data_IF_214856263292
#
_entry.id   IF_214856263292
#
_cell.length_a   1.000
_cell.length_b   1.000
_cell.length_c   1.000
_cell.angle_alpha   90.00
_cell.angle_beta   90.00
_cell.angle_gamma   90.00
#
_symmetry.space_group_name_H-M   'P 1'
#
loop_
_entity.id
_entity.type
_entity.pdbx_description
1 polymer ?
#
# COMPACT_ATOMS: atom_id res chain seq x y z
N UNK A 1 10.00 0.09 -17.26
CA UNK A 1 8.94 -0.66 -17.54
C UNK A 1 8.16 -0.17 -15.78
N UNK A 2 7.36 -0.65 -16.33
CA UNK A 2 6.01 -0.26 -14.64
C UNK A 2 6.47 -1.24 -13.94
N UNK A 3 6.44 -0.91 -12.46
CA UNK A 3 6.49 -1.88 -11.82
C UNK A 3 5.42 -1.94 -11.02
N UNK A 4 5.15 -3.37 -11.22
CA UNK A 4 3.37 -4.14 -10.44
C UNK A 4 3.78 -4.47 -9.04
N UNK A 5 3.19 -3.82 -8.32
CA UNK A 5 2.94 -4.90 -6.55
C UNK A 5 2.79 -6.42 -6.52
N UNK A 6 3.88 -6.78 -5.95
CA UNK A 6 3.72 -8.22 -6.11
C UNK A 6 2.74 -9.15 -5.90
N UNK A 7 2.45 -10.23 -5.96
CA UNK A 7 1.49 -11.18 -5.47
C UNK A 7 2.05 -11.62 -4.44
N UNK A 8 0.58 -11.07 -3.68
CA UNK A 8 0.61 -12.07 -2.28
C UNK A 8 0.21 -12.74 -2.22
N UNK A 9 0.65 -14.34 -1.50
CA UNK A 9 -0.08 -15.81 -1.43
C UNK A 9 -0.93 -15.63 -0.11
N UNK A 10 -2.45 -16.21 0.06
CA UNK A 10 -3.21 -16.33 0.95
C UNK A 10 -2.82 -17.49 1.78
N UNK A 11 -2.90 -17.08 2.95
CA UNK A 11 -2.38 -18.62 3.77
C UNK A 11 -2.52 -19.97 3.93
N UNK A 12 -3.55 -19.91 3.81
CA UNK A 12 -4.33 -21.40 3.66
C UNK A 12 -4.33 -22.11 1.74
N UNK A 13 -4.24 -22.82 1.04
CA UNK A 13 -4.09 -23.51 -0.24
C UNK A 13 -6.00 -23.55 -0.34
N UNK A 14 -6.22 -23.65 -1.40
CA UNK A 14 -7.93 -23.67 -2.04
C UNK A 14 -7.92 -25.32 -2.70
N UNK A 15 -9.17 -25.23 -2.63
CA UNK A 15 -9.45 -26.38 -3.21
C UNK A 15 -9.98 -26.28 -5.22
N UNK A 16 -10.31 -26.96 -5.86
CA UNK A 16 -10.75 -27.14 -7.11
C UNK A 16 -12.42 -26.09 -7.52
N UNK A 17 -12.85 -25.58 -6.34
CA UNK A 17 -13.98 -25.06 -5.87
C UNK A 17 -13.46 -24.15 -5.24
N UNK A 18 -12.57 -23.41 -5.09
CA UNK A 18 -11.90 -22.16 -4.46
C UNK A 18 -12.46 -21.85 -2.99
N UNK A 19 -12.74 -22.84 -2.27
CA UNK A 19 -12.54 -23.23 -0.92
C UNK A 19 -11.11 -23.17 0.24
N UNK A 20 -11.27 -23.15 1.10
CA UNK A 20 -10.19 -22.77 2.07
C UNK A 20 -10.32 -24.16 2.11
N UNK A 21 -8.84 -24.31 2.42
CA UNK A 21 -8.54 -25.74 3.26
C UNK A 21 -7.66 -25.24 4.70
N UNK A 22 -8.09 -25.28 5.61
CA UNK A 22 -7.51 -24.92 7.16
C UNK A 22 -7.00 -26.04 6.92
N UNK A 23 -5.41 -25.77 7.65
CA UNK A 23 -4.42 -26.37 8.28
C UNK A 23 -3.46 -26.72 6.92
N UNK A 24 -3.54 -25.77 5.82
CA UNK A 24 -2.74 -26.64 5.00
C UNK A 24 -2.22 -25.16 4.26
N UNK A 25 -1.12 -24.60 4.49
CA UNK A 25 -0.33 -23.80 3.88
C UNK A 25 -0.12 -23.74 2.41
N UNK A 26 -0.07 -22.22 1.92
CA UNK A 26 -0.06 -21.96 0.48
C UNK A 26 1.24 -22.45 0.04
N UNK A 27 2.39 -22.17 0.54
CA UNK A 27 3.51 -22.13 0.22
C UNK A 27 4.09 -22.72 2.01
N UNK A 28 5.40 -23.24 2.50
CA UNK A 28 5.94 -23.65 3.18
C UNK A 28 6.40 -22.72 3.73
N UNK A 29 6.89 -21.33 3.25
CA UNK A 29 7.13 -20.44 4.11
C UNK A 29 6.26 -20.20 5.45
N UNK A 30 5.36 -20.32 5.42
CA UNK A 30 4.49 -19.75 6.74
C UNK A 30 4.48 -21.08 7.52
N UNK A 31 4.30 -22.42 7.05
CA UNK A 31 5.34 -23.09 7.87
C UNK A 31 6.33 -22.96 9.00
N UNK A 32 7.06 -22.40 8.30
CA UNK A 32 8.92 -22.33 9.09
C UNK A 32 8.63 -21.15 9.93
N UNK A 33 7.76 -20.24 9.50
CA UNK A 33 7.47 -18.24 10.17
C UNK A 33 6.45 -18.85 11.12
N UNK A 34 5.65 -19.89 11.43
CA UNK A 34 4.12 -19.56 11.77
C UNK A 34 4.60 -19.20 13.42
N UNK A 35 5.57 -19.54 14.29
CA UNK A 35 5.64 -19.05 15.29
C UNK A 35 6.64 -17.24 15.35
N UNK A 36 6.53 -16.79 14.11
CA UNK A 36 7.64 -16.00 14.66
C UNK A 36 6.37 -14.07 14.38
N UNK A 37 6.94 -13.34 14.52
CA UNK A 37 5.97 -11.81 15.08
C UNK A 37 5.88 -11.47 13.39
N UNK A 38 4.69 -11.56 12.88
CA UNK A 38 3.81 -10.81 11.47
C UNK A 38 3.34 -9.22 11.39
N UNK A 39 3.72 -8.31 11.15
CA UNK A 39 3.00 -7.33 10.64
C UNK A 39 1.59 -7.24 10.05
N UNK A 40 0.73 -7.40 11.23
CA UNK A 40 -0.61 -7.58 9.77
C UNK A 40 -1.63 -6.43 9.99
N UNK A 41 -1.86 -6.16 8.87
CA UNK A 41 -2.57 -5.19 8.10
C UNK A 41 -3.77 -5.28 7.46
N UNK A 42 -4.67 -4.37 7.66
CA UNK A 42 -6.26 -4.43 7.12
C UNK A 42 -5.73 -4.63 5.37
N UNK A 43 -6.48 -5.28 4.80
CA UNK A 43 -6.32 -5.61 3.47
C UNK A 43 -8.07 -5.45 2.45
N UNK A 44 -7.86 -4.38 2.05
CA UNK A 44 -8.79 -3.37 1.74
C UNK A 44 -9.36 -4.38 0.14
N UNK A 45 -10.91 -4.38 -0.50
CA UNK A 45 -11.37 -5.00 -1.50
C UNK A 45 -11.25 -4.16 -2.18
N UNK A 46 -10.41 -4.29 -3.17
CA UNK A 46 -10.83 -2.44 -4.17
C UNK A 46 -9.61 -3.14 -5.51
N UNK A 47 -8.77 -2.54 -6.18
CA UNK A 47 -7.88 -2.83 -6.62
C UNK A 47 -6.71 -2.17 -7.09
N UNK A 48 -5.84 -2.60 -7.23
CA UNK A 48 -4.30 -2.70 -6.61
C UNK A 48 -3.69 -1.30 -7.63
N UNK A 49 -3.34 -0.62 -7.07
CA UNK A 49 -3.07 0.83 -7.77
C UNK A 49 -1.55 1.52 -7.92
N UNK A 50 -1.21 2.77 -8.26
CA UNK A 50 0.41 2.88 -7.75
C UNK A 50 0.34 4.04 -8.46
N UNK A 51 1.11 5.65 -7.97
CA UNK A 51 1.44 6.50 -7.97
C UNK A 51 3.08 6.51 -8.44
N UNK A 52 3.46 6.64 -9.42
CA UNK A 52 5.29 6.97 -10.01
C UNK A 52 5.40 8.17 -9.90
N UNK A 53 6.07 8.65 -8.75
CA UNK A 53 6.68 10.11 -8.64
C UNK A 53 8.19 10.22 -9.15
N UNK A 54 8.98 10.77 -9.71
CA UNK A 54 10.25 11.10 -10.41
C UNK A 54 10.75 12.43 -9.90
N UNK A 55 12.00 12.38 -9.43
CA UNK A 55 12.72 13.75 -9.31
C UNK A 55 13.76 13.93 -9.91
N UNK A 56 13.83 15.57 -10.18
CA UNK A 56 15.07 15.98 -10.81
C UNK A 56 15.40 16.92 -10.26
N UNK A 57 16.41 17.27 -9.52
CA UNK A 57 17.20 18.51 -8.69
C UNK A 57 16.38 19.21 -8.55
N UNK A 58 15.37 18.68 -7.64
CA UNK A 58 14.74 19.34 -6.18
C UNK A 58 13.46 19.46 -6.94
N UNK A 59 13.03 18.88 -7.56
CA UNK A 59 11.04 18.86 -8.52
C UNK A 59 11.04 17.92 -8.75
N UNK A 60 9.70 17.57 -8.45
CA UNK A 60 8.65 16.54 -9.73
C UNK A 60 8.71 16.58 -11.26
N UNK A 61 9.77 16.37 -11.36
CA UNK A 61 9.96 15.33 -13.01
C UNK A 61 8.57 15.34 -14.17
N UNK A 62 7.97 14.17 -13.51
CA UNK A 62 7.03 13.14 -14.21
C UNK A 62 6.20 12.70 -12.90
N UNK A 63 5.19 12.20 -13.44
CA UNK A 63 4.20 11.23 -12.83
C UNK A 63 3.68 10.27 -13.48
N UNK A 64 3.29 9.05 -12.86
CA UNK A 64 2.55 8.23 -13.57
C UNK A 64 1.96 7.37 -12.78
N UNK A 65 0.73 7.25 -13.07
CA UNK A 65 -0.56 6.27 -12.18
C UNK A 65 -0.33 4.84 -12.97
N UNK A 66 -0.51 4.09 -12.52
CA UNK A 66 -0.85 2.16 -12.78
C UNK A 66 -1.70 1.90 -11.94
N UNK A 67 -2.60 0.65 -12.62
CA UNK A 67 -3.12 -0.22 -12.17
C UNK A 67 -2.19 -1.85 -12.08
N UNK A 68 -3.24 -2.61 -11.63
CA UNK A 68 -2.61 -4.58 -11.85
C UNK A 68 -2.01 -4.89 -12.60
N UNK A 69 -2.19 -4.05 -14.05
CA UNK A 69 -1.45 -4.70 -15.30
C UNK A 69 -1.50 -4.01 -16.31
N UNK A 70 -0.29 -3.94 -17.44
CA UNK A 70 -0.27 -2.72 -18.27
C UNK A 70 -1.32 -2.24 -19.04
N UNK A 71 -2.28 -3.39 -18.96
CA UNK A 71 -4.03 -2.99 -19.84
C UNK A 71 -4.76 -3.14 -18.99
N UNK A 72 -4.85 -2.75 -17.31
CA UNK A 72 -5.78 -2.36 -17.00
C UNK A 72 -6.40 -1.33 -17.21
N UNK A 73 -8.32 -1.73 -17.31
CA UNK A 73 -9.45 -0.28 -17.45
C UNK A 73 -9.39 0.70 -16.10
N UNK A 74 -8.18 1.31 -15.66
CA UNK A 74 -8.65 1.74 -14.56
C UNK A 74 -10.29 2.42 -14.84
N UNK A 75 -10.81 2.84 -13.25
CA UNK A 75 -11.91 3.29 -13.24
C UNK A 75 -11.46 5.07 -13.12
N UNK A 76 -12.23 5.61 -13.95
CA UNK A 76 -11.70 7.43 -14.53
C UNK A 76 -11.88 7.99 -13.04
N UNK A 77 -12.84 7.56 -12.34
CA UNK A 77 -13.39 8.49 -11.49
C UNK A 77 -12.12 8.18 -10.19
N UNK A 78 -11.78 6.77 -9.94
CA UNK A 78 -10.35 6.88 -8.90
C UNK A 78 -9.19 7.45 -9.85
N UNK A 79 -8.80 7.64 -11.43
CA UNK A 79 -7.82 7.89 -11.73
C UNK A 79 -7.85 9.57 -11.58
N UNK A 80 -8.98 9.91 -11.49
CA UNK A 80 -9.56 11.79 -11.40
C UNK A 80 -9.12 12.10 -9.74
N UNK A 81 -9.67 10.88 -9.05
CA UNK A 81 -9.39 10.90 -7.30
C UNK A 81 -7.51 11.19 -6.83
N UNK A 82 -7.33 10.48 -7.44
CA UNK A 82 -5.71 10.40 -7.41
C UNK A 82 -4.64 11.20 -7.88
N UNK A 83 -5.79 11.64 -9.24
CA UNK A 83 -4.64 13.13 -9.72
C UNK A 83 -4.74 14.29 -8.88
N UNK A 84 -6.51 14.71 -8.25
CA UNK A 84 -6.92 15.60 -7.52
C UNK A 84 -5.65 15.85 -6.32
N UNK A 85 -5.39 14.16 -5.57
CA UNK A 85 -4.77 14.60 -4.28
C UNK A 85 -3.31 14.55 -4.38
N UNK A 86 -2.68 14.19 -5.32
CA UNK A 86 -1.18 14.01 -6.20
C UNK A 86 -1.04 15.31 -6.71
N UNK A 87 -2.16 15.76 -7.00
CA UNK A 87 -1.53 17.32 -7.72
C UNK A 87 -1.38 18.65 -6.77
N UNK A 88 -2.71 18.46 -5.87
CA UNK A 88 -2.05 19.53 -4.72
C UNK A 88 -1.27 18.96 -3.99
N UNK A 89 -0.11 17.63 -3.51
CA UNK A 89 0.63 18.04 -2.88
C UNK A 89 1.70 18.21 -3.67
N UNK A 90 1.86 18.38 -5.30
CA UNK A 90 2.81 18.78 -5.91
C UNK A 90 2.85 20.49 -5.67
N UNK A 91 1.70 20.66 -5.76
CA UNK A 91 1.48 22.45 -5.71
C UNK A 91 1.75 23.33 -4.42
N UNK A 92 1.60 22.20 -3.69
CA UNK A 92 2.00 22.35 -2.37
C UNK A 92 3.50 22.45 -2.24
N UNK A 93 3.82 21.77 -2.81
CA UNK A 93 5.38 21.64 -2.81
C UNK A 93 5.53 20.17 -1.31
N UNK A 94 4.71 19.59 -1.00
CA UNK A 94 4.73 18.79 -0.46
C UNK A 94 5.74 17.44 -0.21
N UNK A 95 5.39 16.71 -1.43
CA UNK A 95 6.48 15.71 -1.91
C UNK A 95 7.71 16.13 -1.98
N UNK A 96 8.48 17.16 -2.29
CA UNK A 96 9.58 17.86 -2.52
C UNK A 96 10.32 17.87 -1.18
N UNK A 97 9.64 18.53 0.28
CA UNK A 97 9.78 18.20 1.38
C UNK A 97 10.03 17.00 2.33
N UNK A 98 9.05 16.13 1.70
CA UNK A 98 8.99 15.21 2.64
C UNK A 98 10.00 13.74 2.25
N UNK A 99 10.10 14.33 1.01
CA UNK A 99 11.25 13.27 0.26
C UNK A 99 12.49 14.17 -0.32
N UNK A 100 12.65 14.77 0.57
CA UNK A 100 14.15 15.55 0.73
C UNK A 100 15.17 14.55 1.19
N UNK A 101 16.49 14.59 1.18
CA UNK A 101 16.93 13.77 2.16
C UNK A 101 18.36 14.85 2.19
N UNK A 102 18.48 14.79 3.13
CA UNK A 102 19.59 15.36 4.07
C UNK A 102 20.71 14.63 4.35
N UNK A 103 21.85 14.67 4.14
CA UNK A 103 23.51 14.10 4.34
C UNK A 103 24.33 15.04 5.61
N UNK A 104 24.60 15.09 6.13
CA UNK A 104 26.03 15.60 6.93
C UNK A 104 27.03 14.80 7.30
N UNK A 105 28.30 15.63 6.53
CA UNK A 105 29.34 14.64 6.64
C UNK A 105 29.76 15.05 7.78
N UNK A 106 31.02 14.40 8.63
CA UNK A 106 31.98 14.48 9.22
C UNK A 106 32.46 15.49 9.43
N UNK A 107 32.92 16.73 8.50
CA UNK A 107 32.76 17.82 8.65
C UNK A 107 32.06 18.83 8.89
N UNK A 108 31.08 18.66 8.48
CA UNK A 108 29.58 19.44 9.14
C UNK A 108 28.74 19.84 7.85
N UNK A 109 29.66 19.55 6.52
CA UNK A 109 28.82 19.69 5.20
C UNK A 109 27.81 18.98 4.94
N UNK A 110 26.66 20.32 4.58
CA UNK A 110 25.28 19.77 4.04
C UNK A 110 25.06 19.21 2.66
N UNK A 111 24.66 18.29 2.64
CA UNK A 111 24.00 17.83 0.99
C UNK A 111 22.89 17.71 0.86
N UNK A 112 22.29 17.87 0.15
CA UNK A 112 20.60 17.72 0.00
C UNK A 112 20.14 17.04 -1.68
N UNK A 113 19.65 16.14 -1.50
CA UNK A 113 18.94 15.60 -2.49
C UNK A 113 17.86 14.77 -2.36
N UNK A 114 17.42 14.16 -3.72
CA UNK A 114 15.93 13.24 -3.67
C UNK A 114 16.44 12.10 -4.05
N UNK A 115 15.36 11.21 -4.22
CA UNK A 115 15.43 10.13 -4.70
C UNK A 115 15.40 9.96 -6.58
N UNK A 116 15.91 9.38 -7.04
CA UNK A 116 15.43 9.55 -8.42
C UNK A 116 13.32 9.19 -8.89
N UNK A 117 13.17 8.45 -7.77
CA UNK A 117 11.88 7.61 -8.22
C UNK A 117 11.44 7.40 -6.84
N UNK A 118 10.12 7.57 -6.45
CA UNK A 118 9.09 6.96 -5.75
C UNK A 118 7.85 6.78 -6.22
N UNK A 119 7.77 4.69 -5.27
CA UNK A 119 6.50 4.50 -6.27
C UNK A 119 5.39 4.18 -4.51
N UNK A 120 4.06 5.22 -4.87
CA UNK A 120 3.16 4.82 -3.61
C UNK A 120 2.23 3.84 -4.22
N UNK A 121 1.93 2.75 -3.35
CA UNK A 121 1.39 1.72 -3.62
C UNK A 121 0.39 1.94 -2.87
N UNK A 122 -1.11 1.38 -3.19
CA UNK A 122 -2.52 1.45 -2.38
C UNK A 122 -3.88 0.99 -3.28
N UNK A 123 -4.87 0.71 -2.45
CA UNK A 123 -6.56 0.11 -3.14
C UNK A 123 -6.82 1.07 -3.42
N UNK A 124 -7.31 1.11 -4.51
CA UNK A 124 -8.45 1.78 -5.11
C UNK A 124 -9.81 1.49 -4.64
N UNK A 125 -10.65 2.18 -3.75
CA UNK A 125 -12.07 1.54 -3.22
C UNK A 125 -13.10 2.35 -3.37
N UNK A 126 -14.31 1.82 -2.99
CA UNK A 126 -15.44 2.80 -2.98
C UNK A 126 -15.90 2.78 -4.38
N UNK A 127 -17.51 3.22 -4.32
CA UNK A 127 -18.16 3.19 -5.69
C UNK A 127 -18.47 1.93 -5.77
N UNK A 128 -18.39 2.05 -7.57
CA UNK A 128 -18.21 0.87 -8.08
C UNK A 128 -17.55 0.05 -8.01
N UNK A 129 -16.24 -0.21 -6.94
CA UNK A 129 -14.92 -0.98 -8.00
C UNK A 129 -15.35 -2.43 -6.48
N UNK A 130 -15.33 -3.49 -7.14
CA UNK A 130 -15.56 -4.46 -6.38
C UNK A 130 -16.50 -4.51 -5.62
N UNK A 131 -16.71 -4.76 -4.31
CA UNK A 131 -17.49 -4.57 -3.29
C UNK A 131 -17.45 -3.10 -2.57
N UNK A 132 -16.70 -2.35 -2.83
CA UNK A 132 -16.77 -0.87 -2.47
C UNK A 132 -17.80 0.15 -1.99
N UNK A 133 -18.68 -0.06 -2.61
CA UNK A 133 -19.73 0.77 -2.35
C UNK A 133 -19.86 0.68 -0.65
N UNK A 134 -19.69 -0.42 0.11
CA UNK A 134 -19.79 -0.63 1.12
C UNK A 134 -18.72 -0.17 2.15
N UNK A 135 -17.86 0.39 1.56
CA UNK A 135 -16.67 1.29 2.73
C UNK A 135 -16.70 3.16 1.96
N UNK A 136 -16.71 2.95 0.59
CA UNK A 136 -17.68 4.60 0.65
C UNK A 136 -18.55 4.69 -0.54
N UNK A 137 -19.02 5.58 -0.64
CA UNK A 137 -19.88 6.37 -1.65
C UNK A 137 -19.65 6.26 -3.04
N UNK A 138 -18.23 6.89 -2.94
CA UNK A 138 -17.09 7.42 -3.78
C UNK A 138 -15.80 6.71 -3.95
N UNK A 139 -15.69 6.67 -5.03
CA UNK A 139 -14.08 6.16 -5.19
C UNK A 139 -12.84 6.95 -4.30
N UNK A 140 -11.51 6.27 -3.77
CA UNK A 140 -10.93 6.72 -3.02
C UNK A 140 -9.78 5.86 -2.95
N UNK A 141 -8.36 6.18 -3.05
CA UNK A 141 -7.14 5.49 -3.04
C UNK A 141 -6.70 5.53 -0.96
N UNK A 142 -6.40 4.37 -0.51
CA UNK A 142 -5.42 4.12 0.55
C UNK A 142 -4.27 3.55 0.22
N UNK A 143 -3.45 3.96 1.28
CA UNK A 143 -1.80 3.39 0.60
C UNK A 143 -1.89 2.59 1.75
N UNK A 144 -0.96 1.22 1.40
CA UNK A 144 -0.48 0.38 1.60
C UNK A 144 1.19 0.13 1.87
N UNK A 145 1.41 0.60 0.98
CA UNK A 145 3.45 0.45 1.29
C UNK A 145 3.98 1.56 0.41
N UNK A 146 4.63 1.42 0.33
CA UNK A 146 5.68 2.66 -0.24
C UNK A 146 7.48 2.14 -1.09
N UNK A 147 7.85 2.57 -2.31
CA UNK A 147 9.20 2.42 -2.70
C UNK A 147 10.04 3.28 -3.06
N UNK A 148 11.15 3.17 -2.40
CA UNK A 148 12.18 4.21 -2.83
C UNK A 148 13.27 3.91 -3.78
N UNK A 149 13.54 3.94 -4.86
CA UNK A 149 14.64 4.05 -6.21
C UNK A 149 15.47 5.40 -5.55
N UNK A 150 16.76 5.09 -4.98
CA UNK A 150 18.07 6.39 -5.17
C UNK A 150 18.44 7.01 -6.50
N UNK A 151 19.00 5.88 -7.28
CA UNK A 151 18.82 6.54 -9.07
C UNK A 151 18.52 5.12 -9.54
N UNK A 152 18.39 5.73 -11.09
CA UNK A 152 17.92 4.69 -12.01
C UNK A 152 18.53 3.36 -12.35
N UNK A 153 19.97 2.99 -11.56
CA UNK A 153 21.02 2.01 -11.28
C UNK A 153 20.36 1.25 -10.19
N UNK A 154 19.93 1.50 -9.10
CA UNK A 154 19.70 0.98 -7.86
C UNK A 154 18.23 0.12 -8.15
N UNK A 155 18.20 -0.74 -7.36
CA UNK A 155 16.70 -1.61 -7.05
C UNK A 155 16.20 -0.94 -6.30
N UNK A 156 15.33 -0.70 -6.51
CA UNK A 156 13.82 -0.33 -5.09
C UNK A 156 13.89 -0.86 -4.30
N UNK A 157 14.03 0.12 -2.70
CA UNK A 157 13.60 -0.66 -1.48
C UNK A 157 12.19 -0.37 -0.73
N UNK A 158 11.39 -1.41 -0.84
CA UNK A 158 10.38 -0.88 0.16
C UNK A 158 10.59 -0.66 1.58
N UNK A 159 9.78 0.43 1.52
CA UNK A 159 9.87 1.04 2.94
C UNK A 159 9.82 0.14 4.07
N UNK A 160 10.10 0.84 5.84
CA UNK A 160 9.10 -0.34 6.30
C UNK A 160 8.00 0.71 6.94
N UNK A 161 7.09 -0.11 7.59
CA UNK A 161 5.79 0.31 7.99
C UNK A 161 6.22 1.54 8.62
N UNK A 162 6.64 2.12 9.72
CA UNK A 162 7.11 3.64 10.42
C UNK A 162 7.11 4.60 9.42
N UNK A 163 7.92 3.85 8.41
CA UNK A 163 8.32 5.40 7.51
C UNK A 163 7.02 5.31 6.71
N UNK A 164 6.42 4.34 6.36
CA UNK A 164 4.90 4.07 5.31
C UNK A 164 3.89 5.41 6.30
N UNK A 165 4.38 5.43 7.50
CA UNK A 165 2.90 5.84 8.39
C UNK A 165 3.65 7.26 8.38
N UNK A 166 4.58 7.36 8.58
CA UNK A 166 5.21 9.23 9.00
C UNK A 166 4.94 9.63 7.62
N UNK A 167 5.21 9.10 6.69
CA UNK A 167 5.26 10.23 5.13
C UNK A 167 3.53 10.04 4.66
N UNK A 168 2.93 8.97 5.05
CA UNK A 168 1.18 9.08 5.09
C UNK A 168 0.82 10.66 5.97
N UNK A 169 1.12 10.13 7.06
CA UNK A 169 0.58 11.70 8.15
C UNK A 169 0.95 13.08 7.33
N UNK A 170 2.59 13.36 6.96
CA UNK A 170 3.43 14.41 6.59
C UNK A 170 2.61 14.45 5.21
N UNK A 171 2.05 13.66 4.11
CA UNK A 171 1.39 13.83 2.68
C UNK A 171 -0.28 14.01 3.32
N UNK A 172 -0.70 13.77 4.25
CA UNK A 172 -2.12 13.57 4.94
C UNK A 172 -3.12 12.43 3.81
N UNK A 173 -2.13 11.55 3.50
CA UNK A 173 -2.66 10.39 2.91
C UNK A 173 -3.12 9.49 3.76
N UNK A 174 -4.08 8.85 3.59
CA UNK A 174 -5.14 7.69 3.97
C UNK A 174 -3.97 6.30 3.74
N UNK A 175 -3.73 5.94 5.20
CA UNK A 175 -3.05 4.37 4.91
C UNK A 175 -4.20 2.98 5.89
N UNK A 176 -3.66 2.02 5.33
CA UNK A 176 -4.20 0.86 5.69
C UNK A 176 -4.33 0.59 7.18
N UNK A 177 -5.26 0.35 7.84
CA UNK A 177 -5.20 -0.36 9.27
C UNK A 177 -3.93 -0.69 9.33
N UNK A 178 -2.88 -0.60 10.82
CA UNK A 178 -2.37 -1.68 10.91
C UNK A 178 -2.74 -2.77 12.91
N UNK A 179 -3.16 -3.87 12.84
CA UNK A 179 -3.26 -4.29 13.72
C UNK A 179 -2.06 -4.62 14.95
N UNK A 180 -0.84 -4.49 14.32
CA UNK A 180 0.35 -4.51 15.49
C UNK A 180 1.06 -6.10 14.82
N UNK A 181 1.65 -6.37 15.71
CA UNK A 181 3.22 -7.56 15.40
C UNK A 181 2.33 -8.67 16.40
N UNK A 182 2.27 -9.85 15.46
CA UNK A 182 1.65 -10.67 15.83
C UNK A 182 1.70 -12.71 15.36
N UNK A 183 1.45 -13.37 16.33
CA UNK A 183 1.56 -14.96 15.52
C UNK A 183 0.82 -14.73 14.62
N UNK A 184 0.88 -15.92 13.71
CA UNK A 184 -0.50 -16.12 12.64
C UNK A 184 -1.62 -16.93 13.31
N UNK A 185 -1.16 -17.46 14.34
CA UNK A 185 -2.43 -18.02 15.27
C UNK A 185 -3.12 -16.84 15.99
N UNK A 186 -2.67 -15.96 16.46
CA UNK A 186 -3.05 -14.38 16.98
C UNK A 186 -4.34 -13.64 15.78
N UNK A 187 -3.34 -13.58 14.25
CA UNK A 187 -3.89 -12.93 13.46
C UNK A 187 -5.27 -13.72 12.84
N UNK A 188 -5.29 -15.06 13.15
CA UNK A 188 -6.02 -16.23 12.41
C UNK A 188 -7.43 -15.34 13.65
N UNK A 189 -7.02 -15.29 15.25
CA UNK A 189 -8.15 -15.12 16.51
C UNK A 189 -9.03 -13.75 15.55
N UNK A 190 -8.55 -12.62 15.23
CA UNK A 190 -8.90 -11.08 15.12
C UNK A 190 -9.64 -11.72 14.00
N UNK A 191 -9.69 -12.26 13.07
CA UNK A 191 -9.75 -12.88 11.78
C UNK A 191 -11.60 -13.21 11.75
N UNK A 192 -11.35 -14.05 12.88
CA UNK A 192 -12.41 -15.13 12.98
C UNK A 192 -13.32 -14.33 14.11
N UNK A 193 -12.73 -13.38 14.87
CA UNK A 193 -13.38 -12.29 15.97
C UNK A 193 -14.77 -11.26 14.70
N UNK A 194 -13.55 -10.75 14.08
CA UNK A 194 -14.15 -10.07 13.06
C UNK A 194 -15.33 -10.18 12.25
N UNK A 195 -15.16 -11.17 11.72
CA UNK A 195 -16.68 -12.16 11.32
C UNK A 195 -17.37 -12.56 11.82
N UNK A 196 -17.29 -12.79 13.12
CA UNK A 196 -17.99 -12.70 13.94
C UNK A 196 -18.90 -11.35 14.47
N UNK A 197 -18.45 -11.12 14.89
CA UNK A 197 -19.31 -9.52 14.93
C UNK A 197 -19.59 -9.37 13.72
N UNK A 198 -18.92 -8.98 12.44
CA UNK A 198 -20.09 -8.86 11.40
C UNK A 198 -21.36 -9.79 11.59
N UNK A 199 -21.22 -11.33 11.46
CA UNK A 199 -22.60 -11.44 11.24
C UNK A 199 -23.44 -11.32 12.12
N UNK A 200 -23.19 -11.23 13.38
CA UNK A 200 -24.30 -11.43 14.63
C UNK A 200 -24.81 -9.95 14.69
N UNK A 201 -23.95 -8.52 14.03
CA UNK A 201 -24.35 -7.60 13.66
C UNK A 201 -25.38 -7.53 12.68
N UNK A 202 -25.60 -8.18 11.54
CA UNK A 202 -26.60 -8.48 10.94
C UNK A 202 -27.76 -9.51 10.96
N UNK A 203 -28.28 -9.93 12.13
CA UNK A 203 -28.94 -10.56 12.52
C UNK A 203 -29.84 -10.25 13.99
N UNK A 204 -28.80 -9.05 13.77
CA UNK A 204 -30.08 -8.36 14.93
C UNK A 204 -30.69 -7.02 14.57
N UNK A 205 -30.66 -7.06 13.25
CA UNK A 205 -31.96 -6.32 12.67
C UNK A 205 -33.06 -6.55 12.09
#
# INVERSE_FOLDING_TARGET
MAQFYQKINTLWKRDEKNRIIQGDYSVPEFGYLEDCMWLVEEKIDGTNMSYDIYFDNGSVSRTEIHGKTENAKNNSNLVAEMNRIFDALIDSGKLIDVFKIVKTDAAGNTTVSWPYKVTIFGEGYGGKIQSGGRYSKTEKFIVFDIEVQTTPETEPLYLLRPSVDDICAKLNLDVVHTYGLMTLSEAELIIENIAYNVYTNRMGN
#
